data_IF_771540138573
#
_entry.id   IF_771540138573
#
_cell.length_a   1.000
_cell.length_b   1.000
_cell.length_c   1.000
_cell.angle_alpha   90.00
_cell.angle_beta   90.00
_cell.angle_gamma   90.00
#
_symmetry.space_group_name_H-M   'P 1'
#
loop_
_entity.id
_entity.type
_entity.pdbx_description
1 polymer ?
#
# COMPACT_ATOMS: atom_id res chain seq x y z
N UNK A 1 -15.88 15.75 19.07
CA UNK A 1 -16.52 14.22 18.88
C UNK A 1 -16.93 13.93 17.44
N UNK A 2 -18.17 14.80 17.01
CA UNK A 2 -18.72 14.21 15.95
C UNK A 2 -17.69 14.77 14.77
N UNK A 3 -16.83 15.38 14.75
CA UNK A 3 -16.07 15.32 13.73
C UNK A 3 -14.67 14.52 13.77
N UNK A 4 -14.36 14.07 14.84
CA UNK A 4 -13.65 12.67 14.82
C UNK A 4 -14.62 11.50 14.35
N UNK A 5 -16.03 10.89 14.54
CA UNK A 5 -16.99 10.27 14.32
C UNK A 5 -17.19 10.25 12.74
N UNK A 6 -17.26 11.15 12.12
CA UNK A 6 -17.43 11.63 10.82
C UNK A 6 -16.35 11.57 10.22
N UNK A 7 -15.10 11.91 10.48
CA UNK A 7 -13.67 11.63 9.75
C UNK A 7 -13.53 9.67 9.29
N UNK A 8 -13.39 9.00 10.98
CA UNK A 8 -13.61 7.55 11.26
C UNK A 8 -14.83 7.12 9.77
N UNK A 9 -15.49 7.40 9.97
CA UNK A 9 -16.77 6.60 9.00
C UNK A 9 -16.42 6.98 7.33
N UNK A 10 -15.86 8.26 7.73
CA UNK A 10 -15.52 8.55 5.80
C UNK A 10 -14.44 7.40 5.94
N UNK A 11 -13.16 7.32 6.55
CA UNK A 11 -12.46 6.65 6.38
C UNK A 11 -12.66 5.14 6.26
N UNK A 12 -13.70 4.75 6.76
CA UNK A 12 -13.96 3.41 6.56
C UNK A 12 -14.74 3.02 5.26
N UNK A 13 -15.75 4.43 5.16
CA UNK A 13 -16.50 4.32 3.19
C UNK A 13 -15.53 4.39 2.10
N UNK A 14 -14.30 5.15 2.70
CA UNK A 14 -13.17 5.57 1.23
C UNK A 14 -12.51 4.29 1.06
N UNK A 15 -12.23 3.84 2.03
CA UNK A 15 -11.45 2.19 2.53
C UNK A 15 -11.88 1.38 2.09
N UNK A 16 -13.79 1.12 2.14
CA UNK A 16 -14.56 0.37 1.34
C UNK A 16 -14.31 0.33 -0.09
N UNK A 17 -14.02 1.72 -0.65
CA UNK A 17 -14.38 2.47 -1.90
C UNK A 17 -12.85 2.04 -2.84
N UNK A 18 -12.01 1.89 -1.28
CA UNK A 18 -10.40 1.72 -2.38
C UNK A 18 -10.09 0.06 -2.23
N UNK A 19 -10.78 -0.45 -1.84
CA UNK A 19 -10.98 -2.01 -1.77
C UNK A 19 -11.71 -2.45 -3.09
N UNK A 20 -12.50 -2.09 -3.67
CA UNK A 20 -12.94 -1.92 -4.73
C UNK A 20 -12.68 -1.68 -5.94
N UNK A 21 -11.81 -0.98 -5.92
CA UNK A 21 -10.91 -0.55 -7.39
C UNK A 21 -9.55 -1.34 -6.96
N UNK A 22 -9.06 -2.02 -5.81
CA UNK A 22 -7.95 -3.09 -5.58
C UNK A 22 -8.57 -4.00 -6.68
N UNK A 23 -9.38 -4.43 -6.07
CA UNK A 23 -10.42 -5.96 -6.70
C UNK A 23 -10.41 -5.56 -8.36
N UNK A 24 -11.28 -4.54 -8.94
CA UNK A 24 -11.05 -3.97 -10.50
C UNK A 24 -9.81 -4.23 -10.93
N UNK A 25 -8.62 -3.87 -10.23
CA UNK A 25 -7.06 -3.65 -10.67
C UNK A 25 -6.65 -5.17 -10.24
N UNK A 26 -7.03 -6.39 -9.76
CA UNK A 26 -6.44 -7.49 -9.99
C UNK A 26 -7.40 -8.12 -11.30
N UNK A 27 -8.56 -8.37 -11.57
CA UNK A 27 -9.28 -8.40 -12.46
C UNK A 27 -8.54 -7.63 -14.25
N UNK A 28 -7.84 -6.58 -13.49
CA UNK A 28 -7.53 -5.74 -14.48
C UNK A 28 -5.94 -6.84 -15.21
N UNK A 29 -5.12 -6.65 -14.37
CA UNK A 29 -4.11 -7.62 -14.05
C UNK A 29 -3.99 -9.09 -14.65
N UNK A 30 -5.33 -10.23 -14.10
CA UNK A 30 -5.18 -11.48 -14.67
C UNK A 30 -5.93 -11.12 -16.37
N UNK A 31 -6.41 -10.38 -16.58
CA UNK A 31 -6.82 -10.35 -18.36
C UNK A 31 -5.80 -9.99 -19.04
N UNK A 32 -4.67 -9.53 -18.05
CA UNK A 32 -3.58 -9.29 -18.63
C UNK A 32 -2.53 -9.74 -19.49
N UNK A 33 -2.73 -10.64 -17.83
CA UNK A 33 -1.94 -11.99 -17.79
C UNK A 33 -1.85 -13.24 -19.12
N UNK A 34 -3.65 -13.45 -19.55
CA UNK A 34 -4.36 -13.87 -20.25
C UNK A 34 -3.68 -13.63 -21.39
N UNK A 35 -4.24 -12.36 -21.77
CA UNK A 35 -3.36 -11.45 -23.24
C UNK A 35 -1.91 -11.75 -23.46
N UNK A 36 -0.91 -11.21 -22.50
CA UNK A 36 0.48 -11.75 -22.66
C UNK A 36 0.64 -13.37 -22.81
N UNK A 37 -0.23 -14.31 -22.11
CA UNK A 37 -0.19 -15.85 -22.49
C UNK A 37 -0.84 -16.09 -24.08
N UNK A 38 -1.70 -15.37 -24.48
CA UNK A 38 -2.30 -15.52 -26.25
C UNK A 38 -0.82 -15.00 -27.24
N UNK A 39 -0.84 -13.81 -26.90
CA UNK A 39 0.61 -13.12 -27.21
C UNK A 39 1.66 -14.35 -27.49
N UNK A 40 1.92 -15.03 -26.46
CA UNK A 40 2.78 -15.66 -26.26
C UNK A 40 2.83 -17.04 -27.04
N UNK A 41 1.78 -17.73 -27.27
CA UNK A 41 1.21 -18.39 -28.40
C UNK A 41 1.39 -18.38 -29.93
N UNK A 42 0.83 -16.75 -29.70
CA UNK A 42 0.95 -16.17 -31.17
C UNK A 42 2.02 -15.77 -31.75
N UNK A 43 3.35 -15.59 -30.92
CA UNK A 43 4.72 -15.48 -31.26
C UNK A 43 5.37 -17.29 -31.42
N UNK A 44 5.05 -18.32 -31.15
CA UNK A 44 5.43 -19.22 -31.24
C UNK A 44 4.98 -19.75 -31.91
N UNK A 45 4.09 -19.71 -32.85
CA UNK A 45 3.16 -20.23 -33.97
C UNK A 45 3.96 -19.49 -35.28
N UNK A 46 4.05 -17.92 -34.89
CA UNK A 46 5.25 -17.24 -36.18
C UNK A 46 6.55 -17.49 -36.03
N UNK A 47 7.21 -17.89 -35.45
CA UNK A 47 8.40 -18.56 -35.60
C UNK A 47 8.51 -19.91 -35.97
N UNK A 48 7.24 -20.87 -36.00
CA UNK A 48 7.03 -21.86 -36.01
C UNK A 48 6.92 -21.69 -38.14
N UNK A 49 6.02 -20.77 -38.10
CA UNK A 49 6.04 -20.20 -39.27
C UNK A 49 7.10 -20.04 -40.22
N UNK A 50 8.11 -19.01 -39.87
CA UNK A 50 9.43 -18.76 -40.31
C UNK A 50 10.03 -19.72 -40.67
N UNK A 51 10.52 -20.91 -39.76
CA UNK A 51 11.45 -21.93 -39.83
C UNK A 51 10.67 -22.96 -41.26
N UNK A 52 9.32 -22.83 -41.08
CA UNK A 52 8.89 -23.36 -42.14
C UNK A 52 9.12 -23.00 -43.55
N UNK A 53 9.17 -21.32 -43.49
CA UNK A 53 9.34 -20.63 -44.77
C UNK A 53 11.14 -20.62 -44.90
N UNK A 54 11.89 -21.29 -44.28
CA UNK A 54 13.25 -21.10 -43.82
C UNK A 54 13.38 -22.87 -45.07
N UNK A 55 12.86 -23.61 -44.44
CA UNK A 55 13.02 -24.63 -45.21
C UNK A 55 12.39 -24.82 -46.58
N UNK A 56 11.87 -23.98 -46.99
CA UNK A 56 10.78 -23.95 -48.44
C UNK A 56 11.92 -22.98 -49.19
N UNK A 57 12.69 -21.86 -48.24
CA UNK A 57 13.62 -20.82 -49.30
C UNK A 57 15.11 -22.01 -49.43
N UNK A 58 15.72 -22.75 -48.63
CA UNK A 58 16.52 -24.08 -48.32
C UNK A 58 15.86 -25.25 -49.70
N UNK A 59 14.60 -25.39 -50.21
CA UNK A 59 14.83 -25.88 -51.45
C UNK A 59 15.00 -25.37 -52.16
N UNK A 60 14.08 -23.90 -52.62
CA UNK A 60 14.38 -23.13 -54.12
C UNK A 60 15.64 -22.82 -54.17
N UNK A 61 16.69 -22.96 -53.18
CA UNK A 61 17.68 -22.48 -53.46
C UNK A 61 19.00 -23.72 -53.92
N UNK A 62 18.28 -24.92 -53.47
CA UNK A 62 18.62 -26.49 -54.10
C UNK A 62 18.28 -26.11 -55.57
N UNK A 63 16.63 -26.14 -56.10
CA UNK A 63 16.73 -25.90 -57.20
C UNK A 63 17.06 -25.17 -58.31
N UNK A 64 17.25 -23.46 -57.78
CA UNK A 64 18.16 -23.02 -58.36
C UNK A 64 19.62 -23.24 -58.87
N UNK A 65 20.06 -24.13 -57.83
CA UNK A 65 22.00 -24.91 -57.85
C UNK A 65 21.07 -26.03 -58.95
N UNK A 66 20.51 -26.44 -58.88
CA UNK A 66 20.03 -28.10 -59.80
C UNK A 66 20.01 -27.56 -61.07
N UNK A 67 19.60 -26.91 -61.37
CA UNK A 67 19.29 -25.73 -62.61
C UNK A 67 20.35 -25.06 -63.10
N UNK A 68 21.48 -24.42 -62.40
CA UNK A 68 22.35 -23.84 -63.09
C UNK A 68 23.39 -25.38 -63.79
N UNK A 69 23.20 -25.89 -62.78
CA UNK A 69 24.31 -27.33 -62.96
C UNK A 69 23.52 -28.14 -64.43
N UNK A 70 22.28 -28.12 -64.76
CA UNK A 70 21.74 -28.30 -65.79
C UNK A 70 21.63 -27.38 -67.31
N UNK A 71 22.14 -26.36 -67.01
CA UNK A 71 21.94 -25.56 -67.98
C UNK A 71 23.33 -25.46 -68.21
N UNK A 72 24.46 -25.75 -67.23
CA UNK A 72 25.64 -25.81 -67.28
C UNK A 72 26.37 -26.69 -68.61
N UNK A 73 25.63 -28.54 -68.23
CA UNK A 73 25.46 -29.50 -69.07
C UNK A 73 25.33 -28.99 -70.62
N UNK A 74 23.99 -28.37 -70.79
CA UNK A 74 23.39 -28.02 -72.00
C UNK A 74 24.50 -27.02 -73.02
N UNK A 75 24.99 -25.98 -72.00
CA UNK A 75 26.28 -25.62 -72.69
C UNK A 75 26.96 -26.34 -73.55
N UNK A 76 27.50 -26.95 -72.29
CA UNK A 76 28.81 -28.11 -72.71
C UNK A 76 28.02 -28.90 -74.06
N UNK A 77 27.14 -29.95 -74.16
CA UNK A 77 26.67 -30.21 -74.91
C UNK A 77 26.21 -29.44 -76.43
N UNK A 78 25.66 -28.26 -76.16
CA UNK A 78 25.50 -27.27 -77.45
C UNK A 78 26.72 -26.91 -77.34
N UNK A 79 27.96 -26.70 -76.69
CA UNK A 79 29.23 -26.33 -77.76
C UNK A 79 29.81 -27.35 -78.71
N UNK A 80 29.61 -28.76 -77.84
CA UNK A 80 29.94 -30.29 -78.70
C UNK A 80 29.34 -30.19 -80.02
N UNK A 81 27.67 -30.29 -79.98
CA UNK A 81 26.91 -30.16 -81.33
C UNK A 81 27.34 -29.01 -82.39
N UNK A 82 28.57 -27.92 -82.03
CA UNK A 82 29.16 -27.12 -82.72
C UNK A 82 27.96 -26.13 -83.61
N UNK A 83 27.83 -25.77 -84.92
CA UNK A 83 27.27 -25.03 -85.52
C UNK A 83 25.78 -25.19 -85.16
N UNK A 84 25.38 -26.54 -85.18
CA UNK A 84 23.75 -27.41 -84.98
C UNK A 84 23.71 -26.68 -83.17
N UNK A 85 23.96 -26.39 -82.14
CA UNK A 85 24.00 -26.18 -81.40
C UNK A 85 24.08 -24.49 -80.46
N UNK A 86 24.14 -23.37 -81.65
CA UNK A 86 24.22 -22.39 -80.98
C UNK A 86 23.14 -21.92 -80.35
N UNK A 87 21.92 -21.95 -81.34
CA UNK A 87 20.67 -21.97 -80.41
C UNK A 87 20.45 -22.44 -79.03
N UNK A 88 21.00 -23.33 -79.26
CA UNK A 88 20.81 -24.28 -77.30
C UNK A 88 21.86 -23.22 -76.53
N UNK A 89 23.02 -22.99 -76.83
CA UNK A 89 23.88 -22.68 -75.99
C UNK A 89 23.46 -21.08 -75.41
N UNK A 90 22.87 -19.88 -76.16
CA UNK A 90 22.16 -19.08 -75.97
C UNK A 90 20.72 -19.22 -74.69
N UNK A 91 19.79 -19.89 -75.36
CA UNK A 91 19.10 -20.54 -74.48
C UNK A 91 19.93 -20.81 -72.92
N UNK A 92 20.67 -21.84 -72.60
CA UNK A 92 21.51 -22.82 -71.80
C UNK A 92 21.91 -21.41 -70.63
N UNK A 93 22.80 -20.71 -71.56
CA UNK A 93 23.32 -19.44 -70.79
C UNK A 93 22.20 -18.12 -70.40
N UNK A 94 21.14 -18.42 -70.45
CA UNK A 94 20.29 -17.30 -70.29
C UNK A 94 19.36 -18.31 -69.09
N UNK A 95 19.05 -19.37 -69.02
CA UNK A 95 18.65 -20.94 -67.96
C UNK A 95 19.75 -20.21 -66.87
N UNK A 96 20.81 -20.51 -66.97
CA UNK A 96 21.64 -20.48 -66.18
C UNK A 96 21.84 -18.95 -65.23
N UNK A 97 21.55 -18.06 -66.28
CA UNK A 97 21.55 -16.49 -65.46
C UNK A 97 20.53 -16.81 -64.65
N UNK A 98 19.01 -17.01 -65.07
CA UNK A 98 17.99 -17.10 -64.69
C UNK A 98 18.01 -18.11 -62.93
N UNK A 99 18.67 -19.12 -63.10
CA UNK A 99 19.15 -19.63 -61.78
C UNK A 99 20.42 -19.09 -60.33
N UNK A 100 21.23 -18.73 -61.07
CA UNK A 100 22.06 -17.54 -60.70
C UNK A 100 21.04 -16.63 -59.73
N UNK A 101 19.88 -15.78 -60.41
CA UNK A 101 19.49 -14.93 -59.90
C UNK A 101 18.11 -15.26 -58.89
N UNK A 102 18.09 -16.65 -59.12
CA UNK A 102 16.73 -17.48 -58.00
C UNK A 102 17.58 -17.49 -56.56
N UNK A 103 19.11 -17.96 -56.95
CA UNK A 103 19.72 -18.39 -55.55
C UNK A 103 20.12 -16.88 -54.96
N UNK A 104 20.26 -16.18 -56.20
CA UNK A 104 20.48 -14.81 -55.21
C UNK A 104 19.39 -14.31 -54.34
N UNK A 105 18.41 -14.03 -54.85
CA UNK A 105 17.23 -13.38 -54.38
C UNK A 105 16.77 -14.61 -52.98
N UNK A 106 16.77 -15.99 -53.28
CA UNK A 106 16.67 -17.25 -52.24
C UNK A 106 17.35 -16.70 -51.02
N UNK A 107 18.53 -16.33 -51.24
CA UNK A 107 19.91 -16.02 -50.25
C UNK A 107 19.32 -14.49 -49.21
N UNK A 108 18.71 -13.31 -49.95
CA UNK A 108 18.66 -12.20 -49.60
C UNK A 108 16.98 -12.49 -48.73
N UNK A 109 16.04 -13.46 -49.40
CA UNK A 109 15.14 -13.61 -48.72
C UNK A 109 15.04 -14.64 -46.95
N UNK A 110 16.22 -15.63 -47.31
CA UNK A 110 16.92 -16.42 -45.95
C UNK A 110 17.39 -15.07 -45.02
N UNK A 111 18.05 -14.29 -45.31
CA UNK A 111 18.42 -13.39 -44.64
C UNK A 111 17.25 -12.49 -43.87
N UNK A 112 16.15 -11.88 -44.34
CA UNK A 112 15.13 -11.45 -43.87
C UNK A 112 14.35 -12.30 -43.17
N UNK A 113 14.05 -13.63 -42.89
CA UNK A 113 13.71 -14.64 -42.32
C UNK A 113 14.42 -15.08 -41.24
N UNK A 114 15.82 -15.31 -40.76
CA UNK A 114 16.54 -15.13 -40.03
C UNK A 114 16.80 -13.70 -39.45
N UNK A 115 16.39 -12.89 -39.96
CA UNK A 115 15.84 -11.41 -38.80
C UNK A 115 14.54 -11.44 -38.05
N UNK A 116 13.46 -11.64 -39.12
CA UNK A 116 12.36 -12.07 -38.33
C UNK A 116 12.43 -13.19 -37.16
N UNK A 117 12.81 -14.27 -37.07
CA UNK A 117 12.97 -15.39 -36.38
C UNK A 117 13.63 -14.52 -35.04
N UNK A 118 14.71 -13.87 -35.35
CA UNK A 118 15.40 -13.00 -34.07
C UNK A 118 14.76 -11.85 -33.27
N UNK A 119 13.94 -11.58 -34.52
CA UNK A 119 12.56 -9.99 -33.71
C UNK A 119 11.59 -10.87 -33.12
N UNK A 120 11.00 -12.41 -33.56
CA UNK A 120 10.23 -13.01 -32.54
C UNK A 120 10.86 -13.79 -31.70
N UNK A 121 11.87 -14.32 -31.30
CA UNK A 121 12.58 -14.49 -30.17
C UNK A 121 12.78 -13.43 -29.45
N UNK A 122 13.33 -12.31 -29.82
CA UNK A 122 13.53 -10.84 -28.63
C UNK A 122 11.99 -10.33 -28.05
N UNK A 123 11.06 -10.53 -28.98
CA UNK A 123 9.45 -9.98 -28.90
C UNK A 123 9.01 -11.04 -27.71
N UNK A 124 9.35 -12.16 -27.68
CA UNK A 124 8.94 -13.30 -26.64
C UNK A 124 9.52 -13.82 -25.66
N UNK A 125 10.92 -13.23 -25.71
CA UNK A 125 11.38 -12.68 -24.11
C UNK A 125 10.87 -11.15 -23.58
N UNK A 126 10.52 -10.40 -24.37
CA UNK A 126 9.72 -9.33 -23.65
C UNK A 126 8.21 -9.91 -23.36
N UNK A 127 7.59 -10.14 -23.95
CA UNK A 127 6.33 -10.66 -23.40
C UNK A 127 6.03 -11.59 -22.08
N UNK A 128 7.33 -12.59 -22.24
CA UNK A 128 7.36 -12.95 -20.71
C UNK A 128 7.25 -12.49 -19.48
N UNK A 129 8.14 -11.90 -19.67
CA UNK A 129 8.90 -10.62 -19.01
C UNK A 129 7.43 -9.82 -17.94
N UNK A 130 7.17 -9.13 -19.10
CA UNK A 130 5.55 -8.52 -19.23
C UNK A 130 4.36 -9.55 -17.99
N UNK A 131 4.28 -11.00 -18.81
CA UNK A 131 3.72 -11.70 -17.95
C UNK A 131 3.87 -11.98 -16.18
N UNK A 132 5.37 -12.01 -16.45
CA UNK A 132 6.00 -12.02 -14.76
C UNK A 132 5.62 -10.79 -14.26
N UNK A 133 5.90 -9.45 -14.53
CA UNK A 133 5.28 -8.52 -14.09
C UNK A 133 3.68 -8.12 -13.84
N UNK A 134 2.78 -8.51 -14.81
CA UNK A 134 1.69 -8.89 -14.47
C UNK A 134 1.35 -9.49 -13.12
N UNK A 135 2.09 -10.99 -13.26
CA UNK A 135 1.74 -11.38 -11.47
C UNK A 135 2.25 -10.97 -10.52
N UNK A 136 3.53 -10.17 -10.80
CA UNK A 136 3.94 -9.14 -9.41
C UNK A 136 3.14 -7.85 -9.20
N UNK A 137 2.28 -7.40 -10.19
CA UNK A 137 1.43 -6.58 -10.22
C UNK A 137 0.11 -7.47 -9.50
N UNK A 138 -0.52 -8.07 -9.65
CA UNK A 138 -1.84 -8.62 -9.16
C UNK A 138 -1.01 -9.10 -7.52
N UNK A 139 -0.37 -9.66 -7.25
CA UNK A 139 0.23 -10.04 -6.07
C UNK A 139 0.66 -8.86 -5.08
N UNK A 140 0.69 -7.46 -5.60
CA UNK A 140 1.27 -6.40 -5.24
C UNK A 140 -0.74 -5.49 -4.97
N UNK A 141 -1.55 -5.71 -5.61
CA UNK A 141 -2.56 -5.23 -5.63
C UNK A 141 -3.65 -6.10 -4.34
N UNK A 142 -3.33 -7.39 -4.56
CA UNK A 142 -3.71 -8.36 -3.12
C UNK A 142 -3.27 -7.63 -1.45
N UNK A 143 -1.88 -7.72 -1.42
CA UNK A 143 -1.52 -7.26 -0.13
C UNK A 143 -2.33 -5.35 -0.07
N UNK A 144 -2.22 -4.86 -1.17
CA UNK A 144 -3.02 -3.53 -0.99
C UNK A 144 -4.35 -3.45 -0.14
N UNK A 145 -5.20 -4.72 -1.12
CA UNK A 145 -6.61 -5.34 -0.67
C UNK A 145 -6.52 -5.82 0.83
N UNK A 146 -5.51 -6.83 1.56
CA UNK A 146 -5.33 -6.90 2.85
C UNK A 146 -5.15 -5.27 3.36
N UNK A 147 -4.46 -4.57 3.18
CA UNK A 147 -4.06 -3.60 4.41
C UNK A 147 -5.02 -2.85 4.24
N UNK A 148 -5.81 -2.63 3.07
CA UNK A 148 -7.08 -1.77 3.10
C UNK A 148 -8.48 -2.51 3.79
N UNK A 149 -8.78 -4.06 4.13
CA UNK A 149 -9.22 -4.44 5.03
C UNK A 149 -9.27 -4.61 6.30
N UNK A 150 -7.52 -4.34 6.59
CA UNK A 150 -7.04 -4.27 8.17
C UNK A 150 -7.77 -2.84 8.41
N UNK A 151 -7.08 -1.40 7.36
CA UNK A 151 -8.03 -0.28 7.92
C UNK A 151 -9.54 -0.14 8.22
N UNK A 152 -10.23 -0.86 7.05
CA UNK A 152 -11.71 -0.79 7.42
C UNK A 152 -12.17 -1.75 8.53
N UNK A 153 -11.47 -2.37 9.19
CA UNK A 153 -11.71 -3.60 10.45
C UNK A 153 -11.17 -2.17 11.39
N UNK A 154 -10.34 -1.25 11.40
CA UNK A 154 -9.82 -0.45 12.69
C UNK A 154 -10.67 0.60 12.27
N UNK A 155 -10.83 1.14 11.83
CA UNK A 155 -12.15 2.16 11.21
C UNK A 155 -13.61 1.48 12.31
N UNK A 156 -13.88 0.60 12.05
CA UNK A 156 -15.21 0.15 12.57
C UNK A 156 -15.26 -0.65 14.08
N UNK A 157 -13.88 -0.83 14.38
CA UNK A 157 -13.63 -0.60 15.84
C UNK A 157 -13.06 0.40 16.89
N UNK A 158 -12.49 1.77 16.13
CA UNK A 158 -12.69 3.02 16.46
C UNK A 158 -13.96 3.53 16.37
N UNK A 159 -15.17 3.63 15.56
CA UNK A 159 -16.49 4.03 15.67
C UNK A 159 -17.04 3.28 17.24
N UNK A 160 -16.69 1.82 16.93
CA UNK A 160 -17.84 1.47 18.49
C UNK A 160 -16.81 2.12 19.91
N UNK A 161 -15.26 2.67 19.59
CA UNK A 161 -15.07 3.48 20.57
C UNK A 161 -15.37 4.67 20.94
N UNK A 162 -15.49 4.86 19.69
CA UNK A 162 -16.26 6.34 19.79
C UNK A 162 -17.95 6.66 20.83
N UNK A 163 -18.40 5.34 20.20
CA UNK A 163 -19.65 5.50 21.00
C UNK A 163 -19.33 5.36 22.66
N UNK A 164 -18.57 4.50 22.73
CA UNK A 164 -18.55 3.92 24.08
C UNK A 164 -18.01 5.48 25.14
N UNK A 165 -16.87 6.39 24.16
CA UNK A 165 -16.63 7.69 25.11
C UNK A 165 -17.32 8.45 25.23
N UNK A 166 -18.74 8.96 24.08
CA UNK A 166 -19.31 9.19 23.92
C UNK A 166 -20.60 9.10 25.10
N UNK A 167 -20.81 8.14 25.07
CA UNK A 167 -21.53 7.59 26.73
C UNK A 167 -20.77 7.86 27.54
N UNK A 168 -19.86 7.77 28.05
CA UNK A 168 -19.32 8.31 29.34
C UNK A 168 -18.73 9.58 29.43
N UNK A 169 -19.03 10.70 28.65
CA UNK A 169 -18.84 11.65 28.64
C UNK A 169 -20.54 12.65 28.89
N UNK A 170 -21.83 11.64 28.20
CA UNK A 170 -22.88 12.37 28.95
C UNK A 170 -23.20 11.49 29.72
N UNK A 171 -22.83 10.61 30.78
CA UNK A 171 -22.71 10.39 32.22
C UNK A 171 -21.70 11.11 32.91
N UNK A 172 -20.91 11.72 32.45
CA UNK A 172 -19.98 12.78 33.27
C UNK A 172 -20.55 14.01 33.24
N UNK A 173 -21.21 14.34 32.23
CA UNK A 173 -22.05 15.79 32.06
C UNK A 173 -23.33 15.50 32.99
N UNK A 174 -24.12 14.73 32.94
CA UNK A 174 -25.03 14.02 34.15
C UNK A 174 -24.19 14.68 35.53
N UNK A 175 -23.08 13.72 35.73
CA UNK A 175 -22.66 14.20 37.33
C UNK A 175 -21.96 15.41 37.55
N UNK A 176 -21.47 15.84 36.96
CA UNK A 176 -21.52 17.75 36.76
C UNK A 176 -22.64 18.30 36.73
N UNK A 177 -23.37 17.84 36.66
CA UNK A 177 -24.85 19.02 36.31
C UNK A 177 -25.42 18.62 37.88
N UNK A 178 -25.45 17.17 38.19
CA UNK A 178 -25.95 16.76 39.91
C UNK A 178 -25.37 17.39 40.49
N UNK A 179 -23.69 17.25 40.42
CA UNK A 179 -22.91 17.99 41.29
C UNK A 179 -22.91 19.38 41.65
N UNK A 180 -23.09 20.13 40.53
CA UNK A 180 -23.71 21.67 40.42
C UNK A 180 -24.60 22.11 41.49
N UNK A 181 -26.25 20.82 41.24
CA UNK A 181 -27.13 21.15 41.84
C UNK A 181 -27.05 21.24 43.68
N UNK A 182 -26.25 19.99 43.82
CA UNK A 182 -25.85 19.36 45.05
C UNK A 182 -24.94 20.61 45.87
N UNK A 183 -24.24 21.27 45.05
CA UNK A 183 -23.77 22.75 45.96
C UNK A 183 -24.02 23.48 45.87
N UNK A 184 -25.29 23.48 45.12
CA UNK A 184 -26.29 25.05 45.20
C UNK A 184 -27.25 24.74 46.27
N UNK A 185 -27.72 23.31 46.50
CA UNK A 185 -28.97 22.97 47.43
C UNK A 185 -27.84 22.76 48.96
N UNK A 186 -26.37 22.85 49.00
CA UNK A 186 -26.14 22.68 50.37
C UNK A 186 -25.56 24.49 50.35
N UNK A 187 -25.13 24.92 49.87
CA UNK A 187 -25.07 26.93 50.05
C UNK A 187 -26.49 26.90 50.26
N UNK A 188 -27.64 26.54 49.90
CA UNK A 188 -28.94 27.04 50.59
C UNK A 188 -29.04 26.60 52.01
N UNK A 189 -28.97 25.01 52.31
CA UNK A 189 -28.72 24.81 53.40
C UNK A 189 -27.68 25.71 54.66
N UNK A 190 -26.90 25.40 54.28
CA UNK A 190 -25.67 26.65 54.98
C UNK A 190 -26.03 27.85 55.05
N UNK A 191 -26.89 28.78 54.43
CA UNK A 191 -27.60 30.22 54.46
C UNK A 191 -28.82 30.02 55.41
N UNK A 192 -29.50 28.48 55.38
CA UNK A 192 -30.86 28.59 56.47
C UNK A 192 -29.73 27.91 57.56
N UNK A 193 -28.96 27.60 58.07
CA UNK A 193 -28.17 27.11 58.86
C UNK A 193 -27.65 28.08 59.36
N UNK A 194 -26.92 28.64 58.87
CA UNK A 194 -26.17 30.26 59.51
C UNK A 194 -27.72 31.08 60.12
N UNK A 195 -28.74 31.41 59.18
CA UNK A 195 -29.72 32.08 59.57
C UNK A 195 -30.36 31.66 60.92
N UNK A 196 -30.75 30.26 61.29
CA UNK A 196 -30.96 29.39 62.58
C UNK A 196 -30.30 29.97 63.58
N UNK A 197 -28.92 29.75 63.51
CA UNK A 197 -27.58 29.98 63.95
C UNK A 197 -27.75 31.41 64.80
N UNK A 198 -28.20 32.39 63.97
CA UNK A 198 -28.15 34.11 64.15
C UNK A 198 -29.32 34.25 65.24
N UNK A 199 -30.96 33.48 64.60
CA UNK A 199 -31.89 33.52 65.35
C UNK A 199 -32.08 33.09 66.77
N UNK A 200 -31.06 32.18 67.19
CA UNK A 200 -30.92 31.72 68.80
C UNK A 200 -30.07 32.63 69.26
N UNK A 201 -28.94 32.82 68.52
CA UNK A 201 -28.34 34.25 68.84
C UNK A 201 -28.93 35.00 69.65
N UNK A 202 -30.15 35.97 68.87
CA UNK A 202 -30.87 36.68 69.08
C UNK A 202 -31.94 36.23 70.40
N UNK A 203 -32.12 35.37 70.32
CA UNK A 203 -32.95 34.93 71.09
C UNK A 203 -32.47 34.52 72.77
N UNK A 204 -31.02 34.33 72.63
CA UNK A 204 -30.15 34.21 74.01
C UNK A 204 -29.63 35.62 74.38
N UNK A 205 -29.73 36.45 73.48
CA UNK A 205 -29.41 37.99 73.88
C UNK A 205 -30.30 38.65 74.54
N UNK A 206 -31.67 38.21 74.49
CA UNK A 206 -32.67 38.78 74.65
C UNK A 206 -32.95 38.16 76.73
N UNK A 207 -32.27 37.16 76.82
CA UNK A 207 -32.09 36.31 78.25
C UNK A 207 -31.55 37.02 79.59
N UNK A 208 -31.87 38.75 79.66
CA UNK A 208 -31.38 39.61 81.25
C UNK A 208 -31.08 38.28 82.52
N UNK A 209 -30.16 38.00 82.52
CA UNK A 209 -29.23 37.27 83.89
C UNK A 209 -29.65 38.39 84.72
N UNK A 210 -30.37 38.19 85.86
CA UNK A 210 -31.14 39.42 86.59
C UNK A 210 -29.34 39.74 87.33
N UNK A 211 -28.86 40.53 88.18
CA UNK A 211 -28.09 41.04 88.17
C UNK A 211 -27.21 40.59 89.42
N UNK A 212 -26.38 39.69 89.14
CA UNK A 212 -25.61 38.53 89.84
C UNK A 212 -24.61 39.64 90.85
N UNK A 213 -24.63 40.48 91.93
CA UNK A 213 -23.68 41.34 92.08
C UNK A 213 -23.05 40.24 93.08
N UNK A 214 -21.55 39.66 91.77
CA UNK A 214 -20.76 38.94 92.72
C UNK A 214 -18.95 40.24 92.48
N UNK A 215 -18.79 40.91 93.61
CA UNK A 215 -17.11 41.24 93.60
C UNK A 215 -16.42 40.69 93.00
N UNK A 216 -15.15 41.54 92.26
CA UNK A 216 -14.25 40.78 91.83
C UNK A 216 -13.04 40.26 93.04
N UNK A 217 -12.75 39.24 92.71
CA UNK A 217 -11.09 38.44 93.07
C UNK A 217 -10.24 37.49 92.27
N UNK A 218 -9.30 38.46 92.00
CA UNK A 218 -7.98 37.62 91.13
C UNK A 218 -8.27 36.10 90.61
N UNK A 219 -7.21 36.31 89.45
CA UNK A 219 -5.90 35.62 88.98
C UNK A 219 -6.61 34.51 87.98
N UNK A 220 -5.28 34.51 86.68
CA UNK A 220 -5.49 33.66 85.75
C UNK A 220 -5.23 32.16 85.86
N UNK A 221 -5.32 31.42 85.18
CA UNK A 221 -4.10 31.38 83.55
C UNK A 221 -4.56 31.53 82.27
N UNK A 222 -3.50 31.56 81.85
CA UNK A 222 -4.00 31.23 80.17
C UNK A 222 -4.21 29.92 79.89
N UNK A 223 -5.28 29.61 78.70
CA UNK A 223 -5.39 28.80 77.24
C UNK A 223 -5.25 29.02 76.30
N UNK A 224 -4.57 28.58 75.64
CA UNK A 224 -4.33 28.70 74.09
C UNK A 224 -4.92 27.90 72.98
N UNK A 225 -5.48 28.70 72.28
CA UNK A 225 -6.52 27.86 71.02
C UNK A 225 -4.85 27.36 70.22
N UNK A 226 -4.94 26.04 69.91
CA UNK A 226 -3.99 25.58 68.78
C UNK A 226 -4.70 25.70 67.39
N UNK A 227 -4.06 26.32 66.68
CA UNK A 227 -4.29 26.74 65.30
C UNK A 227 -4.34 25.47 64.53
N UNK A 228 -5.64 25.00 63.76
CA UNK A 228 -5.38 23.62 63.02
C UNK A 228 -4.86 24.19 61.89
N UNK A 229 -3.53 23.46 62.00
CA UNK A 229 -2.26 23.40 60.65
C UNK A 229 -2.36 22.22 60.23
N UNK A 230 -3.04 22.39 58.84
CA UNK A 230 -2.29 21.48 57.82
C UNK A 230 -1.49 20.32 57.70
N UNK A 231 -1.59 19.22 57.76
CA UNK A 231 -0.23 18.17 57.43
C UNK A 231 -0.21 18.47 55.96
N UNK A 232 1.62 18.79 55.50
CA UNK A 232 2.14 18.66 54.75
C UNK A 232 2.76 17.34 54.83
N UNK A 233 2.92 16.50 53.47
CA UNK A 233 3.95 15.59 53.41
C UNK A 233 3.81 14.00 53.84
N UNK A 234 3.57 12.70 53.42
CA UNK A 234 4.43 11.94 53.44
C UNK A 234 5.02 11.94 52.50
N UNK A 235 6.30 11.98 52.75
CA UNK A 235 7.59 11.11 51.44
C UNK A 235 7.76 9.74 52.07
N UNK A 236 7.19 8.72 51.40
CA UNK A 236 7.91 7.49 51.66
C UNK A 236 9.06 7.50 50.78
N UNK A 237 10.26 6.74 51.25
CA UNK A 237 11.43 6.09 50.57
C UNK A 237 11.30 5.14 49.86
N UNK A 238 12.20 5.16 48.84
CA UNK A 238 12.55 3.92 47.85
C UNK A 238 13.65 3.30 48.25
N UNK A 239 13.63 1.26 48.33
CA UNK A 239 14.65 0.64 48.10
C UNK A 239 13.80 -0.72 47.29
N UNK A 240 14.45 -0.91 45.86
CA UNK A 240 15.04 -2.07 45.60
C UNK A 240 14.80 -3.42 45.95
N UNK A 241 15.32 -4.20 45.14
CA UNK A 241 15.67 -4.87 44.13
C UNK A 241 15.20 -5.63 43.44
N UNK A 242 15.02 -6.40 41.78
CA UNK A 242 15.89 -5.56 40.62
C UNK A 242 16.61 -6.67 39.78
N UNK A 243 17.05 -6.52 38.94
CA UNK A 243 17.79 -7.57 37.78
C UNK A 243 16.58 -8.49 36.64
N UNK A 244 16.99 -8.05 35.31
CA UNK A 244 16.11 -8.98 34.52
C UNK A 244 15.85 -8.10 32.80
N UNK A 245 17.09 -8.63 31.60
CA UNK A 245 16.63 -7.97 30.61
C UNK A 245 16.41 -9.13 29.54
N UNK A 246 16.12 -9.12 28.71
CA UNK A 246 16.45 -9.55 27.22
C UNK A 246 17.20 -8.53 26.12
N UNK A 247 18.23 -8.53 25.34
CA UNK A 247 18.31 -8.10 24.20
C UNK A 247 17.60 -8.31 23.04
N UNK A 248 16.98 -7.74 22.28
CA UNK A 248 17.05 -7.44 20.97
C UNK A 248 17.90 -6.43 19.65
N UNK A 249 18.54 -6.60 19.04
CA UNK A 249 19.19 -6.13 18.44
C UNK A 249 18.23 -5.62 16.10
N UNK A 250 18.63 -4.47 16.14
CA UNK A 250 18.32 -4.39 14.83
C UNK A 250 19.72 -2.58 14.30
N UNK A 251 20.17 -2.81 13.64
CA UNK A 251 20.71 -1.35 12.96
C UNK A 251 19.82 -0.66 12.56
N UNK A 252 19.87 1.17 12.74
CA UNK A 252 19.83 1.85 11.92
C UNK A 252 20.91 2.53 11.10
N UNK A 253 20.83 2.46 9.82
CA UNK A 253 21.83 2.89 9.14
C UNK A 253 21.55 4.43 9.22
N UNK A 254 23.16 5.18 8.86
CA UNK A 254 22.88 6.66 8.86
C UNK A 254 22.61 7.01 7.26
N UNK A 255 21.82 7.80 7.75
CA UNK A 255 21.62 8.76 6.09
C UNK A 255 22.63 9.88 6.72
N UNK A 256 23.75 10.37 5.70
CA UNK A 256 24.50 11.42 5.99
C UNK A 256 23.80 12.72 5.00
N UNK A 257 23.92 13.85 5.78
CA UNK A 257 23.53 15.27 5.38
C UNK A 257 24.15 15.41 3.74
N UNK A 258 23.88 15.62 2.76
CA UNK A 258 24.17 16.06 1.55
C UNK A 258 23.44 16.95 1.27
N UNK A 259 23.28 18.23 1.72
CA UNK A 259 22.62 19.04 1.05
C UNK A 259 23.17 20.56 0.98
N UNK A 260 24.61 20.39 0.17
CA UNK A 260 24.95 21.45 -0.56
C UNK A 260 24.53 21.60 -2.12
N UNK A 261 24.33 22.52 -2.28
CA UNK A 261 24.26 22.81 -3.99
C UNK A 261 23.65 22.52 -4.58
N UNK A 262 21.59 22.96 -4.37
CA UNK A 262 21.46 23.73 -6.37
C UNK A 262 20.78 25.06 -5.92
#
# INVERSE_FOLDING_TARGET
MEEIHSTVSHTAQASEQANGLATNAAGIAERGNEAMTEMQAKMASIDASANKISDIIGLIDSIAFQTNILALNASVEAARAGEHGRGFAVVAQEVRNLASRSADAAKDIRGLIDTSVKHTQEGSQIVKGAAERMQELRQSVIQVSDVISEITAGAREQTSGIEQVNTAVAEMDTMTQQNASMVHQNAGLAATMRDNARRLDELMSEFILGEARHTETQSSPSMSLPSPALPSTVTTASQQVGKGAPKRQQPVRELEEDWETF
#
